data_IF_275896342563
#
_entry.id   IF_275896342563
#
_cell.length_a   1.000
_cell.length_b   1.000
_cell.length_c   1.000
_cell.angle_alpha   90.00
_cell.angle_beta   90.00
_cell.angle_gamma   90.00
#
_symmetry.space_group_name_H-M   'P 1'
#
loop_
_entity.id
_entity.type
_entity.pdbx_description
1 polymer ?
#
# COMPACT_ATOMS: atom_id res chain seq x y z
N UNK A 1 52.42 -31.08 27.32
CA UNK A 1 51.02 -32.16 27.98
C UNK A 1 49.91 -32.49 26.90
N UNK A 2 50.35 -33.45 26.26
CA UNK A 2 49.64 -34.25 25.65
C UNK A 2 47.78 -33.65 25.35
N UNK A 3 47.38 -33.43 23.95
CA UNK A 3 45.68 -32.68 23.64
C UNK A 3 46.04 -34.30 23.18
N UNK A 4 45.13 -35.03 24.27
CA UNK A 4 44.03 -36.38 23.83
C UNK A 4 42.90 -35.83 23.01
N UNK A 5 42.96 -36.12 21.13
CA UNK A 5 41.85 -36.04 20.54
C UNK A 5 41.03 -37.42 20.78
N UNK A 6 40.20 -37.18 21.50
CA UNK A 6 39.11 -38.25 21.85
C UNK A 6 38.22 -38.62 20.26
N UNK A 7 38.31 -39.86 20.20
CA UNK A 7 37.82 -40.17 18.47
C UNK A 7 35.99 -39.89 18.87
N UNK A 8 35.59 -39.30 18.08
CA UNK A 8 34.63 -39.31 18.24
C UNK A 8 33.53 -40.27 17.19
N UNK A 9 32.89 -41.13 17.66
CA UNK A 9 31.87 -42.48 17.31
C UNK A 9 31.33 -41.90 15.97
N UNK A 10 31.43 -42.10 14.84
CA UNK A 10 30.45 -41.79 13.68
C UNK A 10 28.72 -42.47 13.64
N UNK A 11 28.71 -43.17 14.10
CA UNK A 11 27.32 -43.87 14.29
C UNK A 11 26.47 -43.34 15.65
N UNK A 12 26.81 -42.33 16.20
CA UNK A 12 25.71 -41.64 17.04
C UNK A 12 25.19 -40.08 15.76
N UNK A 13 23.66 -40.78 15.27
CA UNK A 13 22.77 -39.96 14.98
C UNK A 13 22.48 -38.60 14.99
N UNK A 14 22.53 -37.63 14.23
CA UNK A 14 22.48 -36.29 14.83
C UNK A 14 21.87 -35.51 15.43
N UNK A 15 22.42 -35.60 16.88
CA UNK A 15 21.30 -34.93 17.75
C UNK A 15 20.86 -33.40 17.50
N UNK A 16 19.93 -32.98 16.92
CA UNK A 16 19.18 -31.57 16.46
C UNK A 16 20.14 -30.41 16.95
N UNK A 17 20.56 -29.51 16.13
CA UNK A 17 20.74 -28.21 16.22
C UNK A 17 20.35 -27.80 17.18
N UNK A 18 20.13 -27.44 18.98
CA UNK A 18 19.91 -27.03 19.36
C UNK A 18 20.31 -25.59 19.26
N UNK A 19 20.04 -24.17 18.65
CA UNK A 19 20.72 -22.96 18.81
C UNK A 19 20.16 -22.76 20.09
N UNK A 20 21.34 -22.62 21.24
CA UNK A 20 21.24 -22.60 22.45
C UNK A 20 20.67 -20.75 22.80
N UNK A 21 20.97 -20.22 21.76
CA UNK A 21 20.63 -18.61 21.55
C UNK A 21 20.01 -18.29 20.30
N UNK A 22 19.08 -17.59 20.22
CA UNK A 22 18.43 -17.30 18.94
C UNK A 22 18.54 -15.37 19.22
N UNK A 23 19.21 -15.32 18.61
CA UNK A 23 19.82 -13.30 18.85
C UNK A 23 18.47 -12.79 17.95
N UNK A 24 17.22 -12.45 18.45
CA UNK A 24 16.86 -11.19 17.57
C UNK A 24 17.08 -9.64 17.42
N UNK A 25 18.07 -9.81 16.08
CA UNK A 25 17.90 -8.42 15.73
C UNK A 25 16.93 -7.47 15.60
N UNK A 26 15.88 -7.51 16.66
CA UNK A 26 14.88 -6.39 16.69
C UNK A 26 14.98 -5.38 17.36
N UNK A 27 15.15 -4.11 16.87
CA UNK A 27 15.24 -2.82 17.71
C UNK A 27 13.65 -2.07 18.13
N UNK A 28 13.53 -1.72 19.13
CA UNK A 28 12.07 -0.79 19.97
C UNK A 28 11.83 -0.05 18.99
N UNK A 29 10.67 0.47 19.16
CA UNK A 29 10.34 1.33 17.85
C UNK A 29 10.41 2.61 18.13
N UNK A 30 11.11 3.18 19.60
CA UNK A 30 11.55 4.47 20.05
C UNK A 30 12.98 4.40 19.24
N UNK A 31 13.88 3.16 19.58
CA UNK A 31 15.04 3.40 18.76
C UNK A 31 15.15 3.32 17.46
N UNK A 32 14.24 2.87 16.83
CA UNK A 32 13.72 2.92 15.15
C UNK A 32 13.37 4.37 15.14
N UNK A 33 12.52 4.89 15.40
CA UNK A 33 12.35 6.52 15.34
C UNK A 33 13.31 7.14 15.21
N UNK A 34 14.16 7.33 16.68
CA UNK A 34 15.16 7.65 16.70
C UNK A 34 16.50 7.88 15.86
N UNK A 35 16.91 6.53 15.07
CA UNK A 35 16.93 6.46 14.25
C UNK A 35 17.06 6.68 12.80
N UNK A 36 16.04 6.79 12.58
CA UNK A 36 15.38 7.87 11.23
C UNK A 36 15.49 9.16 11.37
N UNK A 37 15.26 9.83 12.84
CA UNK A 37 15.61 11.46 12.94
C UNK A 37 17.23 11.40 12.69
N UNK A 38 17.94 10.52 12.76
CA UNK A 38 19.43 10.68 12.72
C UNK A 38 19.80 10.46 11.06
N UNK A 39 19.52 9.63 11.00
CA UNK A 39 19.59 9.58 9.54
C UNK A 39 19.00 10.79 8.27
N UNK A 40 18.15 11.11 8.90
CA UNK A 40 17.48 12.45 8.25
C UNK A 40 18.34 13.49 8.53
N UNK A 41 18.71 13.79 9.99
CA UNK A 41 19.44 15.16 9.91
C UNK A 41 21.15 15.08 9.14
N UNK A 42 21.65 13.81 8.71
CA UNK A 42 22.52 13.21 8.06
C UNK A 42 22.63 13.61 6.73
N UNK A 43 21.38 13.52 6.20
CA UNK A 43 21.29 13.86 4.94
C UNK A 43 20.97 15.52 4.47
N UNK A 44 20.36 16.01 4.94
CA UNK A 44 19.69 17.40 5.76
C UNK A 44 21.05 18.08 4.96
N UNK A 45 22.22 17.52 6.23
CA UNK A 45 23.79 18.41 5.91
C UNK A 45 24.14 18.07 4.90
N UNK A 46 24.25 16.64 4.22
CA UNK A 46 25.16 16.51 2.72
C UNK A 46 24.17 16.91 1.90
N UNK A 47 22.56 17.04 1.78
CA UNK A 47 22.07 17.51 0.64
C UNK A 47 22.30 19.35 0.67
N UNK A 48 22.78 19.82 1.99
CA UNK A 48 22.84 21.73 2.25
C UNK A 48 24.12 21.63 1.58
N UNK A 49 25.15 20.58 1.58
CA UNK A 49 26.75 21.22 1.45
C UNK A 49 26.90 21.14 -0.27
N UNK A 50 25.43 19.63 -0.78
CA UNK A 50 25.41 19.91 -2.13
C UNK A 50 25.02 20.97 -2.72
N UNK A 51 23.91 21.39 -2.09
CA UNK A 51 22.76 23.28 -2.69
C UNK A 51 24.07 24.08 -2.69
N UNK A 52 24.76 24.18 -1.82
CA UNK A 52 25.80 25.12 -1.79
C UNK A 52 27.30 24.94 -2.39
N UNK A 53 27.25 23.85 -2.73
CA UNK A 53 28.55 23.53 -3.61
C UNK A 53 28.08 23.76 -5.35
N UNK A 54 26.66 23.33 -5.63
CA UNK A 54 26.80 23.21 -7.04
C UNK A 54 25.70 24.51 -7.07
N UNK A 55 25.07 25.38 -6.46
CA UNK A 55 23.76 26.51 -6.31
C UNK A 55 24.99 27.59 -8.12
N UNK A 56 26.33 27.90 -7.85
CA UNK A 56 27.13 28.90 -9.11
C UNK A 56 27.28 28.23 -10.42
N UNK A 57 26.70 26.64 -10.33
CA UNK A 57 27.17 25.87 -11.39
C UNK A 57 25.84 25.75 -12.01
N UNK A 58 24.74 26.20 -11.05
CA UNK A 58 23.05 25.79 -12.15
C UNK A 58 22.72 26.71 -13.34
N UNK A 59 22.35 26.19 -14.10
CA UNK A 59 21.66 26.34 -15.35
C UNK A 59 20.75 27.17 -15.30
N UNK A 60 20.31 28.32 -16.21
CA UNK A 60 19.18 28.89 -15.55
C UNK A 60 17.90 27.82 -15.74
N UNK A 61 17.25 28.67 -14.52
CA UNK A 61 15.93 27.93 -14.41
C UNK A 61 15.09 27.63 -15.74
N UNK A 62 14.79 26.45 -16.38
CA UNK A 62 13.59 26.68 -17.92
C UNK A 62 12.67 26.88 -16.93
N UNK A 63 11.62 27.92 -17.58
CA UNK A 63 10.51 28.21 -17.85
C UNK A 63 9.26 27.01 -18.19
N UNK A 64 8.78 26.13 -17.33
CA UNK A 64 8.01 24.93 -17.61
C UNK A 64 6.73 25.77 -17.34
N UNK A 65 5.54 25.93 -18.19
CA UNK A 65 4.05 26.01 -18.00
C UNK A 65 3.89 25.05 -17.25
N UNK A 66 3.39 24.85 -15.98
CA UNK A 66 2.40 23.78 -15.47
C UNK A 66 1.17 23.57 -15.76
N UNK A 67 1.07 22.50 -16.70
CA UNK A 67 -0.57 22.37 -17.26
C UNK A 67 -1.24 21.91 -15.53
N UNK A 68 -2.02 23.14 -15.43
CA UNK A 68 -3.19 23.46 -14.71
C UNK A 68 -4.62 22.40 -15.16
N UNK A 69 -4.71 20.94 -14.30
CA UNK A 69 -5.85 20.32 -14.30
C UNK A 69 -6.93 21.16 -13.97
N UNK A 70 -7.46 21.88 -14.62
CA UNK A 70 -8.56 22.74 -14.93
C UNK A 70 -9.76 21.69 -14.57
N UNK A 71 -10.43 21.49 -13.61
CA UNK A 71 -11.85 20.64 -13.63
C UNK A 71 -12.36 21.82 -13.47
N UNK A 72 -13.51 21.18 -13.87
CA UNK A 72 -14.87 22.10 -13.87
C UNK A 72 -15.80 22.13 -12.85
N UNK A 73 -15.39 23.18 -12.16
CA UNK A 73 -15.92 23.73 -10.59
C UNK A 73 -17.64 23.55 -10.74
N UNK A 74 -18.61 23.89 -11.65
CA UNK A 74 -19.56 23.94 -11.97
C UNK A 74 -20.18 22.91 -12.29
N UNK A 75 -19.51 21.74 -13.00
CA UNK A 75 -19.44 20.14 -13.31
C UNK A 75 -19.45 19.63 -11.81
N UNK A 76 -18.53 20.25 -11.25
CA UNK A 76 -18.19 19.57 -9.36
C UNK A 76 -19.49 19.57 -8.50
N UNK A 77 -19.55 21.24 -8.52
CA UNK A 77 -21.12 21.88 -7.60
C UNK A 77 -22.16 21.13 -8.13
N UNK A 78 -22.78 20.73 -8.89
CA UNK A 78 -23.59 19.91 -10.11
C UNK A 78 -23.51 18.37 -8.80
N UNK A 79 -22.66 17.58 -9.50
CA UNK A 79 -22.56 16.39 -8.50
C UNK A 79 -22.22 16.34 -7.29
N UNK A 80 -21.97 17.32 -6.70
CA UNK A 80 -21.86 17.48 -5.19
C UNK A 80 -23.40 17.55 -4.99
N UNK A 81 -24.21 18.82 -5.15
CA UNK A 81 -25.68 18.65 -5.02
C UNK A 81 -26.55 17.33 -5.18
N UNK A 82 -26.36 17.18 -6.10
CA UNK A 82 -27.35 16.00 -6.87
C UNK A 82 -27.18 14.72 -6.21
N UNK A 83 -25.74 14.98 -6.66
CA UNK A 83 -25.17 12.77 -6.32
C UNK A 83 -24.53 12.67 -5.00
N UNK A 84 -24.21 13.41 -3.96
CA UNK A 84 -23.66 12.98 -2.52
C UNK A 84 -23.78 11.75 -2.30
N UNK A 85 -25.53 11.30 -2.00
CA UNK A 85 -25.94 10.40 -1.55
C UNK A 85 -25.86 8.94 -2.57
N UNK A 86 -25.79 9.52 -3.42
CA UNK A 86 -25.33 8.29 -4.08
C UNK A 86 -24.34 7.71 -4.43
N UNK A 87 -23.37 8.51 -4.50
CA UNK A 87 -21.53 8.64 -4.40
C UNK A 87 -21.18 7.62 -2.84
N UNK A 88 -22.06 8.51 -1.94
CA UNK A 88 -21.53 7.62 -0.18
C UNK A 88 -21.86 6.23 -0.81
N UNK A 89 -23.43 6.04 -0.86
CA UNK A 89 -23.23 5.05 -1.07
C UNK A 89 -22.62 3.85 -1.84
N UNK A 90 -22.30 4.19 -2.89
CA UNK A 90 -21.63 3.53 -3.89
C UNK A 90 -20.05 3.46 -3.52
N UNK A 91 -19.46 4.34 -2.32
CA UNK A 91 -18.28 3.88 -1.84
C UNK A 91 -18.35 3.04 -0.78
N UNK A 92 -19.17 2.80 -0.12
CA UNK A 92 -19.54 2.26 1.14
C UNK A 92 -20.05 0.50 1.12
N UNK A 93 -19.52 0.00 -0.65
CA UNK A 93 -19.89 -1.28 -0.77
C UNK A 93 -18.61 -2.33 -0.56
N UNK A 94 -18.67 -3.27 -0.13
CA UNK A 94 -17.53 -3.64 0.41
C UNK A 94 -16.36 -4.70 -0.67
N UNK A 95 -17.40 -4.67 -1.65
CA UNK A 95 -16.24 -5.53 -2.60
C UNK A 95 -15.66 -4.45 -3.71
N UNK A 96 -14.76 -4.14 -4.50
CA UNK A 96 -14.23 -3.33 -5.41
C UNK A 96 -14.69 -3.71 -6.51
N UNK A 97 -15.32 -4.84 -7.23
CA UNK A 97 -16.24 -4.94 -8.63
C UNK A 97 -17.27 -3.95 -8.15
N UNK A 98 -18.41 -4.40 -6.98
CA UNK A 98 -19.31 -3.45 -6.68
C UNK A 98 -19.13 -2.28 -6.75
N UNK A 99 -18.64 -1.33 -6.24
CA UNK A 99 -18.03 -0.22 -5.54
C UNK A 99 -17.70 0.27 -7.34
N UNK A 100 -16.99 -0.11 -7.96
CA UNK A 100 -16.55 0.10 -9.49
C UNK A 100 -18.01 0.13 -10.46
N UNK A 101 -18.79 -0.65 -10.13
CA UNK A 101 -20.02 -0.81 -11.12
C UNK A 101 -20.38 0.19 -10.96
N UNK A 102 -21.35 0.48 -9.27
CA UNK A 102 -22.01 1.55 -8.95
C UNK A 102 -21.22 3.04 -9.63
N UNK A 103 -20.77 3.51 -9.52
CA UNK A 103 -19.99 4.28 -9.77
C UNK A 103 -20.01 4.72 -11.33
N UNK A 104 -19.44 3.59 -12.11
CA UNK A 104 -20.31 3.53 -13.59
C UNK A 104 -21.54 3.83 -14.06
N UNK A 105 -22.60 3.45 -13.08
CA UNK A 105 -23.60 3.61 -13.31
C UNK A 105 -24.16 5.23 -12.78
N UNK A 106 -23.52 5.73 -11.57
CA UNK A 106 -23.52 7.57 -11.24
C UNK A 106 -22.88 7.72 -12.36
N UNK A 107 -21.93 7.95 -13.43
CA UNK A 107 -21.11 8.27 -14.50
C UNK A 107 -22.78 7.97 -15.69
N UNK A 108 -23.28 7.05 -15.90
CA UNK A 108 -24.18 7.34 -16.84
C UNK A 108 -25.19 7.87 -16.66
N UNK A 109 -26.07 8.19 -15.81
CA UNK A 109 -26.87 8.52 -14.40
C UNK A 109 -26.74 10.09 -14.66
N UNK A 110 -25.66 10.38 -14.45
CA UNK A 110 -25.09 12.05 -14.60
C UNK A 110 -24.48 12.56 -15.78
N UNK A 111 -24.64 11.51 -17.17
CA UNK A 111 -24.51 11.98 -18.76
C UNK A 111 -26.33 12.22 -18.94
N UNK A 112 -26.92 10.98 -18.69
CA UNK A 112 -27.94 11.36 -19.22
C UNK A 112 -28.74 12.17 -18.95
N UNK A 113 -28.72 12.95 -17.64
CA UNK A 113 -29.21 13.62 -17.06
C UNK A 113 -28.77 14.80 -17.58
N UNK A 114 -27.53 15.53 -17.84
CA UNK A 114 -26.74 16.62 -18.31
C UNK A 114 -27.65 16.42 -19.91
N UNK A 115 -27.62 15.84 -20.75
CA UNK A 115 -28.06 15.37 -22.38
C UNK A 115 -29.83 15.61 -22.16
N UNK A 116 -30.39 15.35 -21.07
CA UNK A 116 -31.77 15.68 -21.17
C UNK A 116 -31.68 17.57 -20.85
N UNK A 117 -31.02 18.14 -19.94
CA UNK A 117 -30.63 19.30 -20.02
C UNK A 117 -30.12 20.34 -20.89
N UNK A 118 -30.26 19.93 -21.97
CA UNK A 118 -29.21 19.75 -23.47
C UNK A 118 -27.25 20.23 -23.30
N UNK A 119 -26.81 20.15 -22.33
CA UNK A 119 -25.92 20.28 -22.21
C UNK A 119 -25.07 19.13 -22.42
N UNK A 120 -24.24 19.24 -23.59
CA UNK A 120 -23.12 17.85 -24.02
C UNK A 120 -22.25 18.26 -23.15
N UNK A 121 -21.96 16.86 -22.27
CA UNK A 121 -20.76 16.90 -21.33
C UNK A 121 -20.17 15.85 -21.85
N UNK A 122 -18.31 15.94 -21.82
CA UNK A 122 -17.56 14.89 -22.57
C UNK A 122 -17.78 13.60 -21.10
N UNK A 123 -17.25 12.68 -21.63
CA UNK A 123 -17.36 11.24 -21.02
C UNK A 123 -15.84 11.40 -19.87
N UNK A 124 -15.01 12.08 -20.32
CA UNK A 124 -13.27 11.92 -19.93
C UNK A 124 -13.54 13.13 -19.02
N UNK A 125 -13.98 13.87 -19.12
CA UNK A 125 -14.39 15.30 -18.06
C UNK A 125 -15.17 15.26 -16.48
N UNK A 126 -16.29 14.19 -17.16
CA UNK A 126 -17.50 13.76 -16.16
C UNK A 126 -16.40 12.49 -14.96
N UNK A 127 -16.13 12.00 -15.98
CA UNK A 127 -15.04 10.68 -15.37
C UNK A 127 -13.89 11.25 -14.22
N UNK A 128 -13.35 12.76 -14.56
CA UNK A 128 -12.05 12.90 -13.51
C UNK A 128 -12.62 13.89 -12.45
N UNK A 129 -14.44 14.25 -12.65
CA UNK A 129 -14.51 15.15 -11.99
C UNK A 129 -15.33 14.44 -10.83
N UNK A 130 -15.99 13.30 -11.05
CA UNK A 130 -16.27 12.16 -10.44
C UNK A 130 -15.21 11.77 -9.75
N UNK A 131 -14.42 11.59 -10.06
CA UNK A 131 -12.93 10.56 -9.34
C UNK A 131 -12.59 12.31 -8.53
N UNK A 132 -12.52 13.20 -8.63
CA UNK A 132 -12.08 13.37 -7.76
C UNK A 132 -12.95 14.07 -6.55
N UNK A 133 -14.17 14.17 -6.73
CA UNK A 133 -15.19 14.79 -5.89
C UNK A 133 -15.16 12.96 -4.81
N UNK A 134 -15.14 11.77 -5.73
CA UNK A 134 -14.74 10.92 -4.86
C UNK A 134 -13.49 10.71 -3.72
N UNK A 135 -12.61 10.76 -4.10
CA UNK A 135 -11.43 11.22 -3.26
C UNK A 135 -11.60 12.55 -2.02
N UNK A 136 -12.55 13.40 -2.29
CA UNK A 136 -13.02 14.37 -1.22
C UNK A 136 -13.92 13.42 0.19
N UNK A 137 -14.96 12.73 -0.54
CA UNK A 137 -15.77 12.03 -0.14
C UNK A 137 -15.31 10.84 0.96
N UNK A 138 -14.26 10.35 0.27
CA UNK A 138 -13.29 9.45 0.98
C UNK A 138 -12.75 10.04 2.29
N UNK A 139 -11.81 11.35 1.91
CA UNK A 139 -11.92 11.77 3.07
C UNK A 139 -12.13 12.48 4.34
N UNK A 140 -13.10 12.72 3.72
CA UNK A 140 -14.08 12.97 5.09
C UNK A 140 -15.06 12.24 5.24
N UNK A 141 -15.24 11.07 5.15
CA UNK A 141 -15.28 9.95 5.90
C UNK A 141 -14.59 9.69 6.61
N UNK A 142 -13.07 9.31 6.66
CA UNK A 142 -11.80 8.90 7.13
C UNK A 142 -11.51 10.34 8.08
N UNK A 143 -11.66 11.31 7.40
CA UNK A 143 -11.50 12.37 9.04
C UNK A 143 -12.52 12.70 10.12
N UNK A 144 -13.81 12.73 9.55
CA UNK A 144 -15.09 13.30 10.52
C UNK A 144 -15.68 11.95 10.74
N UNK A 145 -15.87 10.99 9.88
CA UNK A 145 -17.16 9.86 10.23
C UNK A 145 -15.59 8.72 11.31
N UNK A 146 -14.51 8.67 10.90
CA UNK A 146 -13.95 7.51 11.67
C UNK A 146 -13.50 6.57 10.79
N UNK A 147 -14.40 6.26 10.01
CA UNK A 147 -15.01 4.79 8.81
C UNK A 147 -13.96 4.91 7.81
N UNK A 148 -13.39 3.68 7.88
CA UNK A 148 -13.29 3.51 5.70
C UNK A 148 -14.27 3.36 4.59
N UNK A 149 -13.85 3.47 3.61
CA UNK A 149 -14.50 3.21 2.63
C UNK A 149 -15.30 1.41 2.25
N UNK A 150 -14.40 0.78 3.09
CA UNK A 150 -15.01 -0.92 3.33
C UNK A 150 -15.59 -0.77 4.76
N UNK A 151 -15.97 0.06 5.08
CA UNK A 151 -17.38 0.00 6.22
C UNK A 151 -15.99 -0.43 7.91
N UNK A 152 -15.02 -0.22 7.74
CA UNK A 152 -14.28 -1.06 8.69
C UNK A 152 -13.65 0.49 9.97
N UNK A 153 -13.47 -0.02 11.22
CA UNK A 153 -12.96 1.12 11.91
C UNK A 153 -11.13 1.23 11.28
N UNK A 154 -10.36 2.43 12.00
CA UNK A 154 -9.51 2.69 11.16
C UNK A 154 -8.05 1.60 11.33
N UNK A 155 -8.54 0.80 12.88
CA UNK A 155 -7.52 -0.07 13.40
C UNK A 155 -7.95 -2.22 13.16
N UNK A 156 -9.25 -1.95 12.53
CA UNK A 156 -9.84 -2.91 12.41
C UNK A 156 -9.04 -3.98 10.69
N UNK A 157 -8.28 -4.90 11.24
CA UNK A 157 -7.52 -5.71 9.74
C UNK A 157 -8.23 -7.14 10.61
N UNK A 158 -9.29 -7.76 9.72
CA UNK A 158 -9.10 -9.50 9.92
C UNK A 158 -8.37 -10.01 9.12
N UNK A 159 -7.56 -10.85 9.51
CA UNK A 159 -6.55 -11.93 9.00
C UNK A 159 -6.71 -13.25 8.83
N UNK A 160 -7.33 -14.03 7.94
CA UNK A 160 -7.12 -15.56 8.21
C UNK A 160 -6.15 -16.10 7.96
N UNK A 161 -5.22 -17.39 8.87
CA UNK A 161 -4.36 -17.65 8.54
C UNK A 161 -4.69 -19.59 8.42
N UNK A 162 -4.38 -19.77 6.93
CA UNK A 162 -4.44 -21.18 6.58
C UNK A 162 -3.01 -21.97 6.73
N UNK A 163 -3.15 -23.10 7.06
CA UNK A 163 -1.76 -23.94 6.90
C UNK A 163 -2.93 -25.00 6.59
N UNK A 164 -2.15 -25.41 4.93
CA UNK A 164 -2.72 -26.89 4.49
C UNK A 164 -1.09 -27.73 4.71
N UNK A 165 -1.36 -28.90 4.97
CA UNK A 165 -0.43 -29.99 5.17
C UNK A 165 -0.43 -30.81 4.09
N UNK A 166 -0.04 -30.59 2.95
CA UNK A 166 0.23 -31.63 1.71
C UNK A 166 0.28 -32.66 1.83
N UNK A 167 -0.33 -33.62 0.82
CA UNK A 167 -0.16 -35.75 0.92
C UNK A 167 1.44 -35.49 0.73
N UNK A 168 2.29 -34.82 0.60
CA UNK A 168 3.69 -35.37 0.46
C UNK A 168 4.48 -34.81 1.52
N UNK A 169 3.92 -33.99 2.69
CA UNK A 169 4.79 -33.77 4.30
C UNK A 169 4.87 -32.55 3.83
N UNK A 170 4.85 -31.57 2.44
CA UNK A 170 5.00 -30.51 2.39
C UNK A 170 4.66 -29.56 3.32
N UNK A 171 4.37 -28.64 4.05
CA UNK A 171 3.56 -27.57 4.40
C UNK A 171 3.64 -26.39 3.73
N UNK A 172 2.59 -25.84 2.99
CA UNK A 172 1.90 -24.67 2.49
C UNK A 172 1.46 -24.03 3.33
N UNK A 173 1.70 -22.90 3.70
CA UNK A 173 0.85 -21.42 4.23
C UNK A 173 0.36 -20.76 3.33
N UNK A 174 -1.03 -20.53 3.21
CA UNK A 174 -1.44 -19.26 2.86
C UNK A 174 -2.18 -18.24 3.83
N UNK A 175 -1.53 -17.35 3.15
CA UNK A 175 -2.24 -16.06 4.47
C UNK A 175 -3.04 -15.51 3.37
N UNK A 176 -4.73 -14.97 3.97
CA UNK A 176 -5.49 -14.69 3.20
C UNK A 176 -5.99 -13.41 3.62
N UNK A 177 -5.30 -12.11 2.82
CA UNK A 177 -6.02 -10.96 2.98
C UNK A 177 -6.92 -10.55 2.00
N UNK A 178 -7.99 -9.83 2.30
CA UNK A 178 -8.93 -9.76 1.65
C UNK A 178 -8.70 -8.89 0.23
N UNK A 179 -7.17 -8.85 -0.18
CA UNK A 179 -6.67 -8.47 -1.31
C UNK A 179 -5.30 -9.21 -1.63
N UNK A 180 -4.90 -9.40 -3.24
CA UNK A 180 -4.93 -10.33 -3.50
C UNK A 180 -3.20 -10.84 -2.96
N UNK A 181 -2.66 -11.61 -3.02
CA UNK A 181 -1.88 -12.04 -1.70
C UNK A 181 -0.42 -12.98 -2.73
N UNK A 182 0.57 -12.63 -1.73
CA UNK A 182 1.74 -14.07 -2.99
C UNK A 182 1.27 -15.08 -1.97
N UNK A 183 1.77 -16.31 -2.74
CA UNK A 183 1.58 -17.61 -2.23
C UNK A 183 3.43 -17.95 -1.92
N UNK A 184 4.10 -18.46 -0.45
CA UNK A 184 5.26 -18.37 -0.13
C UNK A 184 5.40 -19.97 -0.23
N UNK A 185 6.34 -20.52 -0.70
CA UNK A 185 6.34 -22.24 -1.03
C UNK A 185 7.97 -22.37 0.28
N UNK A 186 8.11 -22.66 1.50
CA UNK A 186 9.13 -22.94 2.06
C UNK A 186 10.22 -24.59 1.61
N UNK A 187 10.72 -24.40 0.48
CA UNK A 187 11.25 -25.57 -0.22
C UNK A 187 12.62 -25.61 0.80
N UNK A 188 12.63 -27.20 1.09
CA UNK A 188 14.18 -27.15 2.59
C UNK A 188 14.69 -27.54 1.77
N UNK A 189 15.62 -27.15 0.56
CA UNK A 189 16.76 -27.35 -0.34
C UNK A 189 17.79 -26.73 0.33
N UNK A 190 19.05 -27.18 0.28
CA UNK A 190 20.49 -26.46 0.96
C UNK A 190 20.97 -25.24 -0.50
N UNK A 191 21.36 -24.36 -0.25
CA UNK A 191 21.45 -23.63 -1.54
C UNK A 191 22.54 -24.65 -2.41
N UNK A 192 22.77 -24.35 -3.68
CA UNK A 192 24.21 -24.91 -4.23
C UNK A 192 25.08 -24.06 -3.93
N UNK A 193 26.36 -24.90 -3.65
CA UNK A 193 28.02 -24.21 -3.72
C UNK A 193 28.36 -23.94 -5.03
N UNK A 194 28.36 -22.87 -5.55
CA UNK A 194 28.75 -22.17 -6.30
C UNK A 194 30.41 -21.87 -6.43
N UNK A 195 30.86 -22.59 -6.85
CA UNK A 195 32.27 -22.55 -6.93
C UNK A 195 32.76 -20.96 -8.04
#
# INVERSE_FOLDING_TARGET
>A
DDVEVDMIDPMMGGVPLILEHQECNELDEDALVEAIAMAGKAIEEASAEYEKTFEPLVRPVLALELAEEKVDETLYSYIENNYADAVEKAISHMAKSERSTELKKIRTTILEALEAEGKEADKELVSKVLERYKKTVVRSMILEKNVRADGRAMDDKAHSVRTIIMSNGERCVSNVKRTPQPVTNNEKGSPPIIF
#
